data_IF_730647563871
#
_entry.id   IF_730647563871
#
_cell.length_a   1.000
_cell.length_b   1.000
_cell.length_c   1.000
_cell.angle_alpha   90.00
_cell.angle_beta   90.00
_cell.angle_gamma   90.00
#
_symmetry.space_group_name_H-M   'P 1'
#
loop_
_entity.id
_entity.type
_entity.pdbx_description
1 polymer ?
#
# COMPACT_ATOMS: atom_id res chain seq x y z
N UNK A 1 37.03 12.77 10.14
CA UNK A 1 37.13 11.46 10.83
C UNK A 1 35.82 10.79 10.11
N UNK A 2 35.93 10.16 9.20
CA UNK A 2 35.28 8.92 8.57
C UNK A 2 34.09 9.30 8.23
N UNK A 3 33.03 10.15 7.57
CA UNK A 3 32.49 9.85 6.88
C UNK A 3 32.00 8.26 6.14
N UNK A 4 31.06 7.43 6.91
CA UNK A 4 30.99 6.05 6.21
C UNK A 4 30.16 6.16 5.29
N UNK A 5 30.32 6.50 4.09
CA UNK A 5 30.13 6.32 2.70
C UNK A 5 29.41 4.59 2.73
N UNK A 6 28.00 4.96 2.61
CA UNK A 6 27.06 3.84 2.83
C UNK A 6 26.33 3.35 1.25
N UNK A 7 27.75 3.32 0.49
CA UNK A 7 27.55 2.73 -0.94
C UNK A 7 26.76 0.99 -0.90
N UNK A 8 25.54 1.17 -1.82
CA UNK A 8 24.98 0.04 -1.61
C UNK A 8 25.76 -0.77 -2.99
N UNK A 9 26.68 -1.86 -1.61
CA UNK A 9 27.51 -3.07 -1.63
C UNK A 9 26.24 -3.83 -2.59
N UNK A 10 26.64 -4.30 -3.88
CA UNK A 10 25.60 -5.49 -4.57
C UNK A 10 26.35 -6.56 -4.48
N UNK A 11 26.04 -7.27 -4.04
CA UNK A 11 26.29 -8.37 -3.36
C UNK A 11 25.15 -9.86 -4.25
N UNK A 12 25.80 -10.62 -4.22
CA UNK A 12 25.13 -12.30 -4.70
C UNK A 12 24.58 -12.72 -3.64
N UNK A 13 23.84 -13.26 -3.25
CA UNK A 13 23.35 -14.28 -2.17
C UNK A 13 21.98 -15.45 -2.87
N UNK A 14 22.64 -16.65 -3.12
CA UNK A 14 21.57 -17.74 -3.05
C UNK A 14 21.12 -18.29 -2.08
N UNK A 15 19.97 -18.38 -1.65
CA UNK A 15 19.09 -18.97 -0.46
C UNK A 15 18.26 -20.22 -0.87
N UNK A 16 19.15 -20.95 -0.39
CA UNK A 16 18.40 -22.40 -0.59
C UNK A 16 17.59 -23.26 0.34
N UNK A 17 17.09 -24.01 0.17
CA UNK A 17 15.84 -24.42 0.79
C UNK A 17 14.53 -23.42 0.88
N UNK A 18 14.33 -22.58 0.31
CA UNK A 18 12.72 -21.89 0.00
C UNK A 18 11.71 -23.05 -0.83
N UNK A 19 11.15 -23.57 0.08
CA UNK A 19 9.96 -24.82 -0.51
C UNK A 19 8.81 -23.25 -1.59
N UNK A 20 8.23 -24.55 -2.21
CA UNK A 20 7.05 -23.92 -2.77
C UNK A 20 5.77 -22.53 -2.23
N UNK A 21 5.40 -23.16 -0.88
CA UNK A 21 4.49 -21.88 -0.26
C UNK A 21 5.27 -20.96 -0.15
N UNK A 22 6.57 -21.21 0.57
CA UNK A 22 7.19 -19.87 0.60
C UNK A 22 7.28 -18.65 -0.66
N UNK A 23 7.92 -19.81 -1.79
CA UNK A 23 8.07 -19.13 -3.03
C UNK A 23 6.85 -18.71 -3.29
N UNK A 24 5.70 -18.76 -3.48
CA UNK A 24 4.60 -18.76 -3.74
C UNK A 24 3.97 -17.41 -3.10
N UNK A 25 3.68 -17.18 -1.62
CA UNK A 25 3.50 -16.56 -0.70
C UNK A 25 4.53 -15.21 -1.37
N UNK A 26 5.95 -15.13 -1.31
CA UNK A 26 6.43 -14.33 -1.85
C UNK A 26 6.17 -13.68 -2.84
N UNK A 27 5.86 -14.07 -4.17
CA UNK A 27 5.35 -13.88 -5.28
C UNK A 27 4.13 -13.00 -5.07
N UNK A 28 3.38 -13.08 -4.94
CA UNK A 28 2.04 -13.16 -4.17
C UNK A 28 1.75 -12.23 -3.62
N UNK A 29 2.59 -11.41 -2.38
CA UNK A 29 3.29 -10.04 -2.15
C UNK A 29 4.07 -8.99 -2.85
N UNK A 30 4.66 -10.11 -3.81
CA UNK A 30 5.42 -8.69 -4.66
C UNK A 30 4.58 -8.02 -5.56
N UNK A 31 3.47 -8.75 -6.28
CA UNK A 31 2.60 -8.53 -6.91
C UNK A 31 1.61 -7.58 -6.31
N UNK A 32 0.94 -7.49 -5.05
CA UNK A 32 0.40 -7.04 -4.10
C UNK A 32 0.95 -5.58 -4.25
N UNK A 33 2.22 -5.33 -3.65
CA UNK A 33 2.97 -4.26 -3.59
C UNK A 33 3.72 -3.64 -4.71
N UNK A 34 3.42 -4.68 -5.76
CA UNK A 34 3.90 -3.78 -7.15
C UNK A 34 5.69 -3.66 -7.23
N UNK A 35 6.12 -4.70 -6.42
CA UNK A 35 7.70 -4.82 -6.37
C UNK A 35 8.11 -6.09 -6.73
N UNK A 36 9.42 -6.04 -7.07
CA UNK A 36 10.16 -7.07 -7.75
C UNK A 36 10.28 -8.14 -6.30
N UNK A 37 10.45 -9.32 -6.69
CA UNK A 37 10.56 -10.56 -5.40
C UNK A 37 11.74 -10.39 -4.84
N UNK A 38 13.10 -10.44 -5.23
CA UNK A 38 14.15 -9.45 -4.76
C UNK A 38 13.74 -8.38 -3.96
N UNK A 39 13.30 -7.37 -3.89
CA UNK A 39 12.84 -5.77 -3.40
C UNK A 39 12.21 -6.93 -1.91
N UNK A 40 11.09 -7.19 -2.33
CA UNK A 40 10.06 -7.78 -1.28
C UNK A 40 10.67 -8.57 -0.35
N UNK A 41 11.56 -9.38 -0.63
CA UNK A 41 12.81 -10.38 0.20
C UNK A 41 13.70 -9.53 0.92
N UNK A 42 14.16 -8.40 0.24
CA UNK A 42 15.21 -7.85 1.17
C UNK A 42 14.31 -6.90 2.46
N UNK A 43 13.00 -6.23 2.08
CA UNK A 43 12.56 -5.37 2.42
C UNK A 43 11.61 -6.30 3.90
N UNK A 44 11.39 -7.79 3.66
CA UNK A 44 11.07 -8.68 4.95
C UNK A 44 12.06 -9.16 5.56
N UNK A 45 13.61 -9.36 5.62
CA UNK A 45 14.76 -9.62 5.44
C UNK A 45 15.17 -8.13 6.47
N UNK A 46 15.05 -7.01 6.01
CA UNK A 46 15.22 -5.91 7.13
C UNK A 46 14.35 -5.72 7.64
N UNK A 47 13.20 -5.81 7.71
CA UNK A 47 11.47 -6.23 9.08
C UNK A 47 11.90 -6.68 9.85
N UNK A 48 12.58 -8.36 9.24
CA UNK A 48 12.71 -9.64 10.47
C UNK A 48 13.96 -8.87 11.08
N UNK A 49 15.18 -8.49 10.95
CA UNK A 49 16.17 -7.54 11.46
C UNK A 49 16.12 -6.59 12.70
N UNK A 50 14.84 -5.39 12.18
CA UNK A 50 14.84 -4.70 12.89
C UNK A 50 15.24 -3.34 12.43
N UNK A 51 15.59 -3.64 10.78
CA UNK A 51 16.38 -2.59 10.53
C UNK A 51 15.53 -1.34 10.09
N UNK A 52 14.34 -2.04 9.98
CA UNK A 52 13.06 -1.05 9.12
C UNK A 52 11.58 -1.30 10.13
N UNK A 53 11.43 0.08 10.47
CA UNK A 53 10.07 -0.17 11.15
C UNK A 53 8.62 -0.49 10.31
N UNK A 54 8.22 -1.42 10.96
CA UNK A 54 7.15 -1.51 10.53
C UNK A 54 5.96 -0.56 10.09
N UNK A 55 5.74 -0.66 9.01
CA UNK A 55 4.68 0.69 8.38
C UNK A 55 3.69 0.68 9.40
N UNK A 56 3.20 1.34 9.91
CA UNK A 56 2.46 1.47 11.03
C UNK A 56 0.90 1.57 9.96
N UNK A 57 0.72 2.21 8.98
CA UNK A 57 0.11 2.61 8.08
C UNK A 57 -0.53 0.99 7.73
N UNK A 58 -1.58 0.70 8.03
CA UNK A 58 -2.46 -0.67 7.09
C UNK A 58 -2.94 -0.09 5.88
N UNK A 59 -2.42 -0.51 4.82
CA UNK A 59 -3.40 0.22 3.52
C UNK A 59 -4.84 -0.77 3.43
N UNK A 60 -5.61 -0.52 3.23
CA UNK A 60 -6.58 -1.31 3.07
C UNK A 60 -7.16 -0.94 1.52
N UNK A 61 -7.35 -2.39 0.97
CA UNK A 61 -7.52 -2.12 -0.46
C UNK A 61 -9.16 -2.62 -0.94
N UNK A 62 -9.99 -3.19 0.03
CA UNK A 62 -11.31 -3.76 -0.32
C UNK A 62 -12.44 -3.08 -0.40
N UNK A 63 -12.29 -2.00 -0.64
CA UNK A 63 -12.73 -0.46 -1.55
C UNK A 63 -12.58 -0.13 -2.53
N UNK A 64 -11.45 -0.70 -3.07
CA UNK A 64 -10.91 -0.25 -4.54
C UNK A 64 -11.73 -0.33 -5.86
N UNK A 65 -12.17 -1.34 -5.73
CA UNK A 65 -13.14 -1.84 -6.62
C UNK A 65 -14.25 -1.01 -7.30
N UNK A 66 -14.57 0.10 -5.79
CA UNK A 66 -15.50 0.75 -6.19
C UNK A 66 -15.19 2.13 -6.56
N UNK A 67 -13.67 2.72 -6.79
CA UNK A 67 -13.56 4.18 -7.51
C UNK A 67 -13.73 3.82 -8.72
N UNK A 68 -14.03 5.09 -9.22
CA UNK A 68 -14.72 5.01 -10.15
C UNK A 68 -15.75 4.15 -11.18
N UNK A 69 -16.34 3.71 -10.64
CA UNK A 69 -17.65 2.69 -10.87
C UNK A 69 -18.76 3.67 -10.81
N UNK A 70 -18.98 4.82 -10.75
CA UNK A 70 -20.27 5.74 -10.71
C UNK A 70 -20.52 5.96 -12.48
N UNK A 71 -21.58 5.46 -12.69
CA UNK A 71 -22.12 6.24 -13.93
C UNK A 71 -22.63 7.72 -13.63
N UNK A 72 -23.12 8.09 -14.87
CA UNK A 72 -23.35 9.51 -15.16
C UNK A 72 -24.68 9.89 -14.33
N UNK A 73 -25.51 8.63 -14.36
CA UNK A 73 -27.02 8.65 -13.58
C UNK A 73 -26.90 8.77 -12.26
N UNK A 74 -26.00 8.01 -11.72
CA UNK A 74 -25.88 7.65 -10.18
C UNK A 74 -25.01 9.20 -9.87
N UNK A 75 -24.21 9.96 -10.53
CA UNK A 75 -23.58 10.92 -9.95
C UNK A 75 -24.62 12.21 -9.97
N UNK A 76 -25.75 12.19 -10.74
CA UNK A 76 -26.96 12.75 -10.70
C UNK A 76 -27.53 12.65 -9.70
N UNK A 77 -27.99 11.00 -9.49
CA UNK A 77 -28.98 10.74 -8.62
C UNK A 77 -28.18 11.41 -6.76
N UNK A 78 -27.06 11.20 -6.72
CA UNK A 78 -26.65 10.99 -5.38
C UNK A 78 -26.54 12.92 -5.58
N UNK A 79 -25.85 14.03 -6.49
CA UNK A 79 -26.08 14.74 -6.29
C UNK A 79 -27.69 15.81 -5.78
N UNK A 80 -28.80 15.34 -6.88
CA UNK A 80 -29.89 15.99 -6.14
C UNK A 80 -30.55 15.26 -4.62
N UNK A 81 -29.93 13.97 -4.11
CA UNK A 81 -30.06 13.91 -2.84
C UNK A 81 -29.57 14.24 -2.16
N UNK A 82 -28.06 14.85 -2.22
CA UNK A 82 -27.27 15.68 -1.20
C UNK A 82 -27.28 17.22 -1.33
N UNK A 83 -27.68 17.62 -2.51
CA UNK A 83 -28.16 19.36 -2.33
C UNK A 83 -28.60 19.82 -1.03
N UNK A 84 -29.49 19.56 -0.62
CA UNK A 84 -29.59 19.81 0.85
C UNK A 84 -28.79 20.30 2.01
N UNK A 85 -27.61 19.02 2.13
CA UNK A 85 -26.61 19.18 2.73
C UNK A 85 -25.75 20.52 2.43
N UNK A 86 -25.49 20.70 1.11
CA UNK A 86 -24.87 21.70 1.08
C UNK A 86 -25.03 23.29 1.44
N UNK A 87 -26.19 23.44 1.27
CA UNK A 87 -26.84 24.68 1.89
C UNK A 87 -26.76 24.57 3.43
N UNK A 88 -25.70 25.35 3.69
CA UNK A 88 -25.23 26.39 5.07
C UNK A 88 -26.72 27.07 5.57
N UNK A 89 -27.62 26.22 6.82
CA UNK A 89 -28.23 27.03 7.58
C UNK A 89 -27.74 27.77 8.52
N UNK A 90 -27.89 29.24 8.51
CA UNK A 90 -26.91 30.21 9.28
C UNK A 90 -27.62 30.47 10.83
N UNK A 91 -28.92 30.03 10.95
CA UNK A 91 -29.85 29.52 11.97
C UNK A 91 -29.54 28.25 12.76
N UNK A 92 -29.16 27.51 12.34
CA UNK A 92 -28.34 26.09 12.73
C UNK A 92 -26.84 26.28 13.47
N UNK A 93 -25.87 27.01 13.30
CA UNK A 93 -25.01 27.83 13.33
C UNK A 93 -25.19 29.00 14.50
N UNK A 94 -25.88 29.22 15.11
CA UNK A 94 -26.32 30.15 16.22
C UNK A 94 -26.63 29.38 17.96
#
# INVERSE_FOLDING_TARGET
MNLTNGGIIMSVMTVRGIDDKVLRALKEKAKKEGTSVNATLLRVLREALGLEKKIRTIAYDDLDHLAGTWSKKDYSEFQSKTDDFEKVDDKMWK
#
